data_IF_814388640968
#
_entry.id   IF_814388640968
#
_cell.length_a   1.000
_cell.length_b   1.000
_cell.length_c   1.000
_cell.angle_alpha   90.00
_cell.angle_beta   90.00
_cell.angle_gamma   90.00
#
_symmetry.space_group_name_H-M   'P 1'
#
loop_
_entity.id
_entity.type
_entity.pdbx_description
1 polymer ?
#
# COMPACT_ATOMS: atom_id res chain seq x y z
N UNK A 1 0.34 11.49 12.41
CA UNK A 1 0.33 11.94 10.68
C UNK A 1 -0.53 10.66 10.14
N UNK A 2 -1.63 10.59 9.39
CA UNK A 2 -2.01 10.11 9.16
C UNK A 2 -1.80 8.72 7.80
N UNK A 3 -1.77 7.80 7.92
CA UNK A 3 -1.32 6.63 6.38
C UNK A 3 -2.76 6.60 5.42
N UNK A 4 -2.02 7.16 4.18
CA UNK A 4 -3.10 7.02 3.27
C UNK A 4 -2.21 6.05 2.50
N UNK A 5 -2.80 5.61 1.25
CA UNK A 5 -2.93 4.69 0.39
C UNK A 5 -3.06 5.07 -1.41
N UNK A 6 -2.34 5.53 -1.83
CA UNK A 6 -2.19 6.26 -3.34
C UNK A 6 -2.42 5.00 -4.21
N UNK A 7 -3.46 4.64 -5.80
CA UNK A 7 -3.36 3.81 -6.53
C UNK A 7 -3.13 4.78 -7.45
N UNK A 8 -2.48 4.99 -8.38
CA UNK A 8 -2.45 5.84 -9.65
C UNK A 8 -0.83 6.08 -10.22
N UNK A 9 -0.88 7.31 -11.28
CA UNK A 9 0.00 7.55 -12.23
C UNK A 9 1.21 8.21 -10.67
N UNK A 10 2.24 7.86 -11.03
CA UNK A 10 3.36 8.65 -10.17
C UNK A 10 3.63 9.86 -10.42
N UNK A 11 3.31 10.09 -11.71
CA UNK A 11 3.90 11.62 -11.96
C UNK A 11 2.80 12.55 -11.62
N UNK A 12 1.58 11.99 -11.20
CA UNK A 12 0.23 12.64 -10.45
C UNK A 12 0.70 12.42 -8.80
N UNK A 13 0.82 11.51 -8.38
CA UNK A 13 1.37 11.30 -7.12
C UNK A 13 2.43 12.49 -6.53
N UNK A 14 3.44 12.58 -7.31
CA UNK A 14 4.64 13.65 -7.03
C UNK A 14 3.99 15.01 -7.36
N UNK A 15 4.04 15.40 -8.37
CA UNK A 15 2.71 16.46 -8.19
C UNK A 15 1.37 16.51 -7.38
N UNK A 16 1.23 16.23 -6.76
CA UNK A 16 0.60 16.09 -5.61
C UNK A 16 -1.31 16.64 -6.04
N UNK A 17 -1.12 16.08 -7.59
CA UNK A 17 -2.22 16.48 -8.01
C UNK A 17 -3.69 14.58 -7.88
N UNK A 18 -3.74 14.57 -6.95
CA UNK A 18 -4.81 13.90 -6.20
C UNK A 18 -5.17 14.43 -5.19
N UNK A 19 -6.12 13.77 -4.57
CA UNK A 19 -7.02 14.27 -3.11
C UNK A 19 -6.93 12.57 -2.34
N UNK A 20 -6.33 12.97 -1.11
CA UNK A 20 -6.45 11.75 -0.02
C UNK A 20 -8.57 12.03 0.44
N UNK A 21 -8.25 11.10 1.21
CA UNK A 21 -9.86 10.15 1.78
C UNK A 21 -10.20 11.97 2.61
N UNK A 22 -9.14 12.40 3.55
CA UNK A 22 -10.04 13.59 4.07
C UNK A 22 -10.30 15.15 3.41
N UNK A 23 -9.50 15.26 2.27
CA UNK A 23 -9.71 15.94 1.57
C UNK A 23 -11.40 15.77 0.58
N UNK A 24 -11.17 14.25 0.06
CA UNK A 24 -12.01 14.10 -0.80
C UNK A 24 -13.65 14.03 0.20
N UNK A 25 -13.07 13.65 1.35
CA UNK A 25 -14.34 13.77 2.61
C UNK A 25 -14.85 15.33 2.88
N UNK A 26 -13.78 16.19 2.64
CA UNK A 26 -14.34 17.46 3.20
C UNK A 26 -14.63 18.51 1.97
N UNK A 27 -14.43 17.79 0.82
CA UNK A 27 -15.17 18.23 -0.82
C UNK A 27 -16.33 18.14 -0.38
N UNK A 28 -17.12 17.19 -0.51
CA UNK A 28 -18.19 16.34 -0.40
C UNK A 28 -18.63 16.94 0.64
N UNK A 29 -18.29 17.23 1.64
CA UNK A 29 -19.19 18.00 2.45
C UNK A 29 -18.99 19.79 2.33
N UNK A 30 -18.72 19.94 1.29
CA UNK A 30 -18.45 21.60 0.50
C UNK A 30 -17.80 22.21 1.65
N UNK A 31 -16.67 21.89 2.23
CA UNK A 31 -15.68 22.49 3.14
C UNK A 31 -14.40 21.96 2.46
N UNK A 32 -14.24 22.34 1.08
CA UNK A 32 -12.71 22.14 0.35
C UNK A 32 -11.47 22.86 1.14
N UNK A 33 -10.48 21.84 1.44
CA UNK A 33 -8.94 22.23 2.21
C UNK A 33 -8.22 22.70 1.03
N UNK A 34 -7.92 23.67 1.26
CA UNK A 34 -7.14 24.74 0.63
C UNK A 34 -5.56 24.35 1.19
N UNK A 35 -5.22 23.64 -0.18
CA UNK A 35 -3.80 23.22 -0.78
C UNK A 35 -2.76 24.75 -0.38
N UNK A 36 -1.78 24.83 0.24
CA UNK A 36 -0.83 25.51 -0.11
C UNK A 36 -0.01 25.72 -1.31
N UNK A 37 -0.12 26.29 -1.77
CA UNK A 37 0.71 26.18 -3.07
C UNK A 37 -0.11 25.96 -4.25
N UNK A 38 -0.90 26.96 -4.94
CA UNK A 38 -1.45 26.86 -6.47
C UNK A 38 -0.96 27.30 -7.66
N UNK A 39 0.24 26.36 -7.69
CA UNK A 39 1.41 26.50 -8.85
C UNK A 39 0.51 25.65 -9.78
N UNK A 40 1.28 26.49 -10.97
CA UNK A 40 0.95 25.66 -12.23
C UNK A 40 1.05 24.09 -12.44
N UNK A 41 -0.18 23.19 -11.95
CA UNK A 41 0.22 21.76 -11.56
C UNK A 41 0.72 21.32 -13.14
N UNK A 42 0.30 21.58 -14.16
CA UNK A 42 0.58 21.06 -15.73
C UNK A 42 1.84 21.55 -15.43
N UNK A 43 2.46 22.70 -15.32
CA UNK A 43 4.04 22.93 -15.73
C UNK A 43 4.89 22.14 -14.77
N UNK A 44 4.15 22.25 -13.75
CA UNK A 44 4.81 20.49 -12.35
C UNK A 44 4.90 19.24 -13.38
N UNK A 45 3.32 18.96 -13.78
CA UNK A 45 3.91 17.63 -13.92
C UNK A 45 4.43 17.67 -15.30
N UNK A 46 5.05 18.38 -15.99
CA UNK A 46 6.12 18.38 -17.53
C UNK A 46 7.21 18.09 -17.23
N UNK A 47 7.71 18.83 -15.56
CA UNK A 47 9.27 18.72 -15.40
C UNK A 47 8.69 17.03 -14.72
N UNK A 48 7.72 16.59 -13.71
CA UNK A 48 7.72 15.53 -12.87
C UNK A 48 7.59 14.17 -13.77
N UNK A 49 6.95 14.10 -14.92
CA UNK A 49 6.63 13.01 -15.81
C UNK A 49 7.92 12.58 -16.28
N UNK A 50 8.92 13.00 -17.04
CA UNK A 50 10.36 12.64 -17.59
C UNK A 50 10.95 11.67 -16.29
N UNK A 51 11.28 12.70 -14.89
CA UNK A 51 12.31 11.71 -13.91
C UNK A 51 11.50 10.67 -13.52
N UNK A 52 9.84 10.43 -13.54
CA UNK A 52 9.14 9.20 -13.07
C UNK A 52 9.59 7.99 -14.11
N UNK A 53 9.68 8.47 -16.04
CA UNK A 53 9.65 7.34 -16.65
C UNK A 53 11.12 7.76 -16.65
N UNK A 54 12.15 7.95 -16.87
CA UNK A 54 13.71 8.04 -16.43
C UNK A 54 13.88 6.84 -15.32
N UNK A 55 13.06 7.34 -13.99
CA UNK A 55 13.52 6.31 -13.29
C UNK A 55 13.08 4.96 -13.11
N UNK A 56 11.63 4.59 -13.73
CA UNK A 56 11.17 3.69 -14.32
C UNK A 56 11.63 2.62 -15.16
N UNK A 57 12.43 3.48 -16.13
CA UNK A 57 13.34 2.85 -17.34
C UNK A 57 14.53 2.33 -16.32
N UNK A 58 15.41 3.20 -15.53
CA UNK A 58 16.92 2.60 -14.65
C UNK A 58 16.08 1.60 -14.07
N UNK A 59 15.15 1.68 -13.32
CA UNK A 59 14.64 0.66 -12.63
C UNK A 59 14.42 -0.64 -12.93
N UNK A 60 13.44 -0.70 -14.68
CA UNK A 60 13.61 -1.84 -15.55
C UNK A 60 14.90 -2.79 -15.57
N UNK A 61 15.78 -1.74 -15.92
CA UNK A 61 17.16 -2.56 -16.29
C UNK A 61 17.51 -2.62 -15.37
N UNK A 62 17.67 -2.24 -14.31
CA UNK A 62 18.28 -2.59 -12.98
C UNK A 62 17.72 -4.61 -12.34
N UNK A 63 16.72 -4.30 -12.71
CA UNK A 63 15.89 -5.76 -12.67
C UNK A 63 15.87 -6.50 -13.78
N UNK A 64 16.31 -6.60 -14.86
CA UNK A 64 16.97 -6.96 -15.82
C UNK A 64 15.51 -8.61 -16.03
N UNK A 65 16.19 -9.43 -16.27
CA UNK A 65 15.04 -10.97 -16.14
C UNK A 65 14.55 -11.25 -15.27
N UNK A 66 14.69 -10.28 -14.02
CA UNK A 66 13.95 -10.96 -12.64
C UNK A 66 12.27 -10.48 -13.10
N UNK A 67 12.12 -9.33 -13.98
CA UNK A 67 10.83 -9.34 -14.26
C UNK A 67 10.57 -9.97 -15.56
N UNK A 68 9.25 -10.78 -15.55
CA UNK A 68 9.24 -11.47 -16.72
C UNK A 68 8.49 -10.24 -17.77
N UNK A 69 7.69 -9.21 -17.42
CA UNK A 69 7.28 -8.53 -18.70
C UNK A 69 7.94 -6.75 -17.73
N UNK A 70 8.39 -5.64 -18.70
CA UNK A 70 8.66 -4.58 -19.16
C UNK A 70 7.67 -3.97 -18.00
N UNK A 71 8.35 -2.86 -17.04
CA UNK A 71 7.71 -2.29 -16.25
C UNK A 71 7.10 -1.31 -17.29
N UNK A 72 5.44 -1.30 -17.01
CA UNK A 72 4.81 -0.14 -18.12
C UNK A 72 3.31 0.04 -17.08
N UNK A 73 2.96 1.23 -16.74
CA UNK A 73 1.66 1.78 -16.66
C UNK A 73 1.78 3.16 -17.25
N UNK A 74 0.45 3.23 -17.14
CA UNK A 74 0.18 4.59 -18.27
C UNK A 74 0.63 5.94 -16.35
N UNK A 75 1.02 6.97 -17.30
CA UNK A 75 1.25 8.65 -16.89
C UNK A 75 0.68 9.31 -17.13
N UNK A 76 -0.10 9.39 -17.88
CA UNK A 76 -1.26 10.18 -18.47
C UNK A 76 -1.91 10.82 -17.21
N UNK A 77 -2.36 12.17 -17.74
CA UNK A 77 -3.20 13.15 -17.02
C UNK A 77 -4.29 12.77 -16.45
N UNK A 78 -4.95 12.20 -17.09
CA UNK A 78 -6.07 11.56 -17.45
C UNK A 78 -6.35 10.44 -16.73
N UNK A 79 -5.51 9.85 -16.60
CA UNK A 79 -5.71 8.22 -15.94
C UNK A 79 -6.14 8.09 -14.30
N UNK A 80 -6.72 7.36 -14.57
CA UNK A 80 -7.39 6.99 -12.80
C UNK A 80 -6.72 7.04 -12.04
N UNK A 81 -7.32 7.33 -10.67
CA UNK A 81 -6.55 7.36 -9.61
C UNK A 81 -7.65 7.08 -8.45
N UNK A 82 -7.07 6.41 -7.29
CA UNK A 82 -7.61 5.56 -5.86
C UNK A 82 -6.81 6.20 -4.71
N UNK A 83 -7.86 6.21 -3.95
CA UNK A 83 -6.88 6.79 -2.53
C UNK A 83 -7.64 5.60 -1.61
N UNK A 84 -7.24 5.32 -0.43
CA UNK A 84 -7.62 4.43 0.80
C UNK A 84 -6.81 5.01 1.75
N UNK A 85 -7.74 5.03 3.24
CA UNK A 85 -6.92 5.17 4.47
C UNK A 85 -7.13 4.04 5.45
N UNK A 86 -6.19 3.16 5.73
CA UNK A 86 -6.01 1.91 6.35
C UNK A 86 -5.51 2.97 8.29
N UNK A 87 -5.24 3.73 7.72
CA UNK A 87 -4.39 4.71 9.32
C UNK A 87 -3.48 3.56 10.08
N UNK A 88 -2.43 4.03 10.57
CA UNK A 88 -1.06 3.71 11.28
C UNK A 88 -1.73 2.10 12.31
N UNK A 89 -2.70 2.21 13.16
CA UNK A 89 -3.07 1.43 13.42
C UNK A 89 -3.76 0.37 12.83
N UNK A 90 -4.79 0.49 11.83
CA UNK A 90 -5.37 -0.49 10.78
C UNK A 90 -4.29 -0.72 10.02
N UNK A 91 -2.85 -0.22 9.87
CA UNK A 91 -2.03 -1.18 8.99
C UNK A 91 -1.24 -2.03 9.81
N UNK A 92 -0.56 -1.36 11.00
CA UNK A 92 -0.05 -2.36 11.80
C UNK A 92 -0.37 -3.16 12.47
N UNK A 93 -1.76 -3.15 12.46
CA UNK A 93 -2.44 -4.31 12.83
C UNK A 93 -2.62 -5.42 11.73
N UNK A 94 -2.82 -5.56 10.63
CA UNK A 94 -2.93 -6.01 9.33
C UNK A 94 -1.62 -6.78 9.46
N UNK A 95 -0.44 -6.43 9.62
CA UNK A 95 1.03 -6.40 9.11
C UNK A 95 0.95 -7.70 10.82
N UNK A 96 0.99 -6.97 11.58
CA UNK A 96 0.76 -7.84 12.86
C UNK A 96 0.05 -9.26 12.97
N UNK A 97 -1.33 -9.21 11.77
CA UNK A 97 -2.10 -10.33 12.06
C UNK A 97 -1.63 -11.26 10.71
N UNK A 98 -0.84 -11.00 9.73
CA UNK A 98 -0.18 -11.84 9.06
C UNK A 98 0.99 -12.22 9.34
N UNK A 99 1.58 -11.81 10.54
CA UNK A 99 2.63 -12.29 11.05
C UNK A 99 2.71 -13.38 11.80
N UNK A 100 1.30 -13.31 13.01
CA UNK A 100 0.79 -14.42 13.26
C UNK A 100 0.40 -14.97 13.00
N UNK A 101 -0.53 -14.84 11.70
CA UNK A 101 -0.85 -15.91 11.12
C UNK A 101 0.73 -17.01 10.48
N UNK A 102 1.66 -16.73 10.53
CA UNK A 102 2.48 -17.41 10.17
C UNK A 102 3.29 -18.19 11.53
N UNK A 103 3.17 -18.04 12.53
CA UNK A 103 3.91 -18.14 13.64
C UNK A 103 2.48 -18.69 15.15
N UNK A 104 1.88 -19.72 14.28
CA UNK A 104 0.60 -19.87 14.86
C UNK A 104 0.59 -20.23 16.87
N UNK A 105 2.48 -20.73 17.13
CA UNK A 105 2.85 -20.82 18.51
C UNK A 105 2.78 -19.57 19.15
N UNK A 106 3.24 -18.40 18.88
CA UNK A 106 3.32 -17.18 19.50
C UNK A 106 2.00 -16.53 19.82
N UNK A 107 1.37 -15.79 21.19
CA UNK A 107 0.20 -15.54 21.55
C UNK A 107 -0.02 -14.10 20.95
N UNK A 108 -0.92 -13.69 19.94
CA UNK A 108 -1.30 -12.95 19.85
C UNK A 108 -1.87 -11.47 20.75
N UNK A 109 -1.59 -10.04 20.22
CA UNK A 109 -2.05 -9.28 21.66
C UNK A 109 -3.47 -9.07 20.96
N UNK A 110 -4.21 -8.25 22.31
CA UNK A 110 -5.79 -8.41 22.21
C UNK A 110 -5.44 -6.71 21.04
N UNK A 111 -4.89 -6.22 21.40
CA UNK A 111 -4.65 -4.43 21.03
C UNK A 111 -3.42 -4.31 20.45
N UNK A 112 -3.12 -3.97 19.38
CA UNK A 112 -2.18 -2.82 18.63
C UNK A 112 -0.83 -2.66 19.73
N UNK A 113 0.10 -3.16 19.82
CA UNK A 113 1.34 -2.71 20.51
C UNK A 113 1.72 -1.09 20.16
N UNK A 114 2.17 -0.02 21.16
CA UNK A 114 2.98 1.24 20.58
C UNK A 114 4.21 1.02 19.68
N UNK A 115 5.16 -0.25 19.78
CA UNK A 115 6.12 -0.49 19.23
C UNK A 115 5.89 -1.89 18.21
N UNK A 116 4.43 -1.75 17.77
CA UNK A 116 4.54 -2.79 17.05
C UNK A 116 5.02 -3.18 15.89
N UNK A 117 6.11 -2.74 15.49
CA UNK A 117 7.50 -3.03 14.12
C UNK A 117 8.56 -4.00 15.40
N UNK A 118 8.55 -4.23 16.50
CA UNK A 118 9.36 -4.13 17.29
C UNK A 118 8.86 -6.26 17.80
N UNK A 119 7.12 -5.93 17.16
CA UNK A 119 6.94 -7.38 17.52
C UNK A 119 7.19 -8.73 17.48
N UNK A 120 7.74 -9.91 17.99
CA UNK A 120 8.35 -11.26 17.96
C UNK A 120 8.33 -11.94 16.91
N UNK A 121 6.86 -11.70 16.52
CA UNK A 121 5.93 -12.48 15.04
C UNK A 121 6.36 -11.47 13.85
N UNK A 122 6.55 -10.12 14.36
CA UNK A 122 7.11 -9.46 12.52
C UNK A 122 8.65 -9.40 12.82
N UNK A 123 9.51 -9.39 14.15
CA UNK A 123 11.07 -9.86 13.42
C UNK A 123 10.99 -11.00 13.10
N UNK A 124 10.11 -11.78 13.69
CA UNK A 124 10.46 -13.62 12.70
C UNK A 124 10.20 -13.87 11.37
N UNK A 125 8.96 -13.41 11.35
CA UNK A 125 8.76 -13.29 9.78
C UNK A 125 9.92 -12.32 8.82
N UNK A 126 10.42 -11.32 9.45
CA UNK A 126 11.44 -10.48 8.32
C UNK A 126 12.66 -11.08 8.66
N UNK A 127 12.92 -12.18 9.46
CA UNK A 127 14.45 -12.77 9.28
C UNK A 127 14.73 -13.52 8.44
N UNK A 128 15.64 -13.84 8.03
CA UNK A 128 16.48 -13.58 6.41
C UNK A 128 16.35 -15.01 6.51
N UNK A 129 16.50 -15.86 7.31
CA UNK A 129 16.50 -17.34 7.54
C UNK A 129 14.54 -17.89 6.90
N UNK A 130 14.03 -16.88 6.63
CA UNK A 130 12.47 -16.58 7.20
C UNK A 130 11.87 -16.44 5.95
N UNK A 131 11.23 -17.16 5.40
CA UNK A 131 10.63 -17.30 4.11
C UNK A 131 9.03 -17.20 3.98
N UNK A 132 8.72 -15.83 4.67
CA UNK A 132 7.27 -15.14 4.90
C UNK A 132 6.54 -15.76 3.98
N UNK A 133 5.43 -15.92 3.60
CA UNK A 133 4.10 -16.22 2.58
C UNK A 133 3.53 -14.81 2.14
N UNK A 134 3.52 -13.59 3.41
CA UNK A 134 3.18 -12.35 3.35
C UNK A 134 4.44 -11.29 3.01
N UNK A 135 5.26 -11.56 2.44
CA UNK A 135 6.45 -10.50 2.25
C UNK A 135 6.18 -9.27 1.97
N UNK A 136 5.41 -8.99 0.89
CA UNK A 136 4.93 -8.32 0.42
C UNK A 136 3.95 -7.18 1.10
N UNK A 137 3.23 -7.62 2.17
CA UNK A 137 2.62 -6.76 3.17
C UNK A 137 4.01 -6.68 4.85
N UNK A 138 4.59 -7.75 5.14
CA UNK A 138 5.66 -7.83 6.32
C UNK A 138 6.42 -7.32 6.31
N UNK A 139 7.10 -7.08 5.27
CA UNK A 139 8.77 -6.06 4.85
C UNK A 139 8.64 -4.98 4.46
N UNK A 140 8.00 -4.03 5.33
CA UNK A 140 7.90 -2.74 5.19
C UNK A 140 7.97 -2.15 3.86
N UNK A 141 6.98 -2.90 2.68
CA UNK A 141 6.80 -2.23 1.60
C UNK A 141 6.05 -0.93 1.22
N UNK A 142 6.50 0.20 1.05
CA UNK A 142 6.14 1.34 0.87
C UNK A 142 5.73 1.64 -0.59
N UNK A 143 5.99 0.62 -1.57
CA UNK A 143 5.40 1.02 -3.33
C UNK A 143 5.56 -0.33 -3.66
N UNK A 144 4.29 -0.95 -4.27
CA UNK A 144 4.50 -1.87 -5.25
C UNK A 144 3.51 -1.13 -6.66
N UNK A 145 4.46 -2.37 -7.33
CA UNK A 145 4.58 -2.31 -8.70
C UNK A 145 3.38 -2.98 -9.00
N UNK A 146 3.01 -2.35 -10.48
CA UNK A 146 2.09 -3.32 -11.36
C UNK A 146 2.61 -4.37 -12.09
N UNK A 147 3.26 -5.29 -11.81
CA UNK A 147 4.22 -6.30 -12.36
C UNK A 147 4.35 -7.48 -11.52
N UNK A 148 4.38 -8.31 -12.08
CA UNK A 148 4.75 -9.96 -11.16
C UNK A 148 6.16 -9.75 -10.69
N UNK A 149 6.42 -9.91 -9.33
CA UNK A 149 8.28 -9.84 -8.45
C UNK A 149 7.36 -10.79 -7.48
N UNK A 150 8.14 -11.90 -7.35
CA UNK A 150 7.69 -12.79 -6.35
C UNK A 150 8.54 -12.33 -4.97
N UNK A 151 9.39 -11.31 -5.16
CA UNK A 151 10.21 -11.09 -4.13
C UNK A 151 10.18 -9.25 -4.24
N UNK A 152 10.74 -9.01 -2.73
CA UNK A 152 10.91 -7.28 -2.24
C UNK A 152 12.49 -7.24 -2.29
N UNK A 153 12.34 -5.90 -2.57
CA UNK A 153 13.87 -5.15 -2.22
C UNK A 153 13.91 -3.90 -1.96
N UNK A 154 14.84 -3.50 -1.68
CA UNK A 154 15.69 -2.18 -1.40
C UNK A 154 15.57 -1.51 -2.79
N UNK A 155 15.43 -0.26 -2.83
CA UNK A 155 15.33 0.78 -4.01
C UNK A 155 15.47 2.04 -3.73
N UNK A 156 15.63 3.26 -4.42
CA UNK A 156 15.26 4.44 -4.20
C UNK A 156 14.00 5.26 -5.25
N UNK A 157 13.35 5.80 -4.84
CA UNK A 157 11.85 6.48 -5.10
C UNK A 157 12.65 7.09 -6.20
N UNK A 158 11.17 7.95 -6.65
CA UNK A 158 12.00 9.30 -7.90
C UNK A 158 12.53 9.72 -7.52
N UNK A 159 12.20 10.73 -5.98
CA UNK A 159 12.92 11.60 -5.19
C UNK A 159 13.93 11.23 -4.89
N UNK A 160 14.73 9.61 -5.01
CA UNK A 160 15.93 9.18 -4.41
C UNK A 160 15.84 8.59 -2.89
N UNK A 161 14.33 8.77 -2.35
CA UNK A 161 14.52 8.15 -0.68
C UNK A 161 14.53 6.54 -0.92
N UNK A 162 15.18 6.11 -0.08
CA UNK A 162 15.03 5.00 0.10
C UNK A 162 14.02 4.24 0.75
N UNK A 163 13.63 3.09 -0.04
CA UNK A 163 11.89 2.50 0.24
C UNK A 163 12.45 0.94 -0.18
N UNK A 164 11.46 0.22 0.51
CA UNK A 164 10.90 -1.26 -0.10
C UNK A 164 10.27 -1.13 -1.11
N UNK A 165 10.50 -1.73 -2.33
CA UNK A 165 9.74 -2.16 -3.42
C UNK A 165 9.23 -3.93 -3.74
N UNK A 166 7.52 -3.80 -3.78
CA UNK A 166 7.19 -5.11 -3.99
C UNK A 166 6.49 -4.97 -5.13
N UNK A 167 5.06 -5.94 -5.07
CA UNK A 167 4.50 -6.39 -6.83
C UNK A 167 2.80 -6.01 -6.01
N UNK A 168 2.38 -5.67 -6.63
CA UNK A 168 0.50 -5.08 -6.35
C UNK A 168 0.13 -6.34 -6.57
N UNK A 169 0.48 -7.37 -7.76
CA UNK A 169 -0.09 -8.82 -7.79
C UNK A 169 -0.38 -9.84 -6.67
N UNK A 170 1.64 -9.80 -6.24
CA UNK A 170 2.18 -10.56 -4.80
C UNK A 170 0.95 -10.22 -3.56
N UNK A 171 0.94 -8.51 -3.53
CA UNK A 171 0.13 -8.17 -2.34
C UNK A 171 -1.43 -8.39 -2.58
N UNK A 172 -1.85 -8.59 -3.58
CA UNK A 172 -3.15 -8.86 -3.56
C UNK A 172 -3.63 -10.46 -3.78
N UNK A 173 -2.58 -11.44 -3.96
CA UNK A 173 -2.35 -12.67 -3.94
C UNK A 173 -2.48 -12.59 -2.35
N UNK A 174 -0.95 -12.43 -1.81
CA UNK A 174 -0.66 -12.81 -0.22
C UNK A 174 -2.04 -12.22 0.86
N UNK A 175 -2.62 -11.33 0.25
CA UNK A 175 -4.17 -11.37 1.08
C UNK A 175 -5.46 -11.54 1.11
N UNK A 176 -5.59 -12.56 -0.25
CA UNK A 176 -6.27 -13.93 -0.51
C UNK A 176 -5.97 -14.43 0.51
N UNK A 177 -4.75 -15.66 0.75
CA UNK A 177 -4.37 -15.86 0.93
C UNK A 177 -4.12 -16.01 2.61
N UNK A 178 -4.07 -14.44 3.00
CA UNK A 178 -4.25 -14.61 4.70
C UNK A 178 -5.73 -14.55 4.83
N UNK A 179 -6.23 -14.26 4.14
CA UNK A 179 -7.82 -14.18 4.19
C UNK A 179 -8.58 -15.68 4.24
N UNK A 180 -8.21 -16.30 3.47
CA UNK A 180 -8.24 -18.17 3.52
C UNK A 180 -7.46 -18.42 4.66
N UNK A 181 -6.53 -18.39 5.32
CA UNK A 181 -6.19 -18.92 6.14
C UNK A 181 -6.65 -18.06 7.67
N UNK A 182 -7.34 -16.96 7.30
CA UNK A 182 -7.83 -16.49 9.28
C UNK A 182 -9.01 -16.77 8.88
N UNK A 183 -10.14 -15.40 8.07
CA UNK A 183 -11.10 -15.14 8.64
C UNK A 183 -11.97 -15.95 7.61
N UNK A 184 -11.57 -16.21 6.11
CA UNK A 184 -12.48 -16.91 5.55
C UNK A 184 -13.76 -16.07 4.71
N UNK A 185 -13.39 -15.02 4.71
CA UNK A 185 -14.68 -13.74 4.89
C UNK A 185 -15.09 -13.72 3.32
N UNK A 186 -16.30 -14.35 3.13
CA UNK A 186 -16.84 -13.38 1.60
C UNK A 186 -16.43 -11.93 1.41
N UNK A 187 -16.90 -11.42 -0.09
CA UNK A 187 -16.83 -10.14 -0.47
C UNK A 187 -18.07 -9.20 0.29
N UNK A 188 -18.84 -9.62 0.68
CA UNK A 188 -19.97 -9.02 1.19
C UNK A 188 -19.27 -8.53 2.47
N UNK A 189 -18.75 -9.24 3.48
CA UNK A 189 -18.45 -9.17 4.57
C UNK A 189 -17.22 -8.45 4.85
N UNK A 190 -16.26 -8.51 3.62
CA UNK A 190 -15.06 -7.81 3.59
C UNK A 190 -15.59 -6.20 3.36
N UNK A 191 -16.78 -5.83 2.30
CA UNK A 191 -17.45 -4.91 1.69
C UNK A 191 -17.59 -4.07 3.56
N UNK A 192 -18.54 -4.85 4.22
CA UNK A 192 -19.10 -4.64 5.22
C UNK A 192 -17.85 -4.04 6.37
N UNK A 193 -16.53 -4.27 6.53
CA UNK A 193 -15.35 -4.41 7.07
C UNK A 193 -14.74 -2.62 6.88
N UNK A 194 -14.80 -2.35 5.33
CA UNK A 194 -14.64 -1.36 5.25
C UNK A 194 -15.71 0.04 5.01
N UNK A 195 -16.88 -0.13 5.38
CA UNK A 195 -17.31 0.83 5.82
C UNK A 195 -17.04 1.95 6.38
N UNK A 196 -16.19 1.82 7.20
CA UNK A 196 -15.68 2.99 8.23
C UNK A 196 -14.63 2.53 9.15
N UNK A 197 -13.74 3.40 9.97
CA UNK A 197 -12.39 2.93 10.30
C UNK A 197 -13.39 2.57 12.38
N UNK A 198 -12.60 1.56 12.65
CA UNK A 198 -13.02 1.32 13.92
C UNK A 198 -12.24 2.60 14.93
N UNK A 199 -12.94 2.39 16.06
CA UNK A 199 -12.29 2.99 17.01
C UNK A 199 -11.34 3.41 17.51
N UNK A 200 -10.77 4.25 17.84
CA UNK A 200 -9.59 4.38 18.89
C UNK A 200 -9.20 3.53 19.76
N UNK A 201 -8.65 2.10 19.71
CA UNK A 201 -7.59 1.61 20.63
C UNK A 201 -8.75 0.55 20.41
N UNK A 202 -9.40 0.09 19.48
CA UNK A 202 -10.35 -0.98 19.15
C UNK A 202 -9.25 -2.44 19.05
N UNK A 203 -9.71 -3.44 19.42
CA UNK A 203 -9.29 -4.99 19.23
C UNK A 203 -8.50 -4.90 17.83
N UNK A 204 -7.33 -5.75 18.30
CA UNK A 204 -6.37 -5.83 16.65
C UNK A 204 -7.11 -6.56 15.38
N UNK A 205 -7.87 -7.48 15.94
CA UNK A 205 -8.67 -8.05 14.94
C UNK A 205 -9.60 -7.35 13.85
N UNK A 206 -10.42 -6.32 14.64
CA UNK A 206 -11.21 -5.30 13.88
C UNK A 206 -10.52 -4.01 13.26
N UNK A 207 -9.05 -3.54 13.12
CA UNK A 207 -8.06 -2.87 12.90
C UNK A 207 -7.71 -3.45 12.24
N UNK A 208 -7.57 -4.68 11.89
CA UNK A 208 -6.87 -5.50 11.01
C UNK A 208 -7.69 -5.56 9.51
N UNK A 209 -8.83 -6.27 10.28
CA UNK A 209 -10.13 -6.38 9.15
C UNK A 209 -10.60 -5.26 8.41
N UNK A 210 -10.41 -3.72 9.38
CA UNK A 210 -10.66 -2.58 8.21
C UNK A 210 -9.63 -2.52 7.69
N UNK A 211 -8.03 -2.93 7.75
CA UNK A 211 -7.19 -2.64 6.99
C UNK A 211 -7.34 -3.08 5.86
N UNK A 212 -7.60 -4.50 5.61
CA UNK A 212 -7.41 -5.44 5.37
C UNK A 212 -8.38 -5.39 4.10
N UNK A 213 -9.91 -5.07 4.72
CA UNK A 213 -10.85 -4.27 3.61
C UNK A 213 -10.77 -2.99 2.52
N UNK A 214 -9.78 -2.05 3.50
CA UNK A 214 -9.34 -1.10 2.66
C UNK A 214 -7.71 -1.71 1.61
N UNK A 215 -6.92 -2.04 1.89
CA UNK A 215 -6.07 -2.54 1.18
C UNK A 215 -6.25 -3.50 0.31
N UNK A 216 -7.55 -4.02 0.06
CA UNK A 216 -7.47 -5.57 -0.96
C UNK A 216 -8.14 -4.66 -1.47
N UNK A 217 -9.20 -4.10 -1.39
CA UNK A 217 -9.77 -3.18 -2.57
C UNK A 217 -8.85 -2.20 -3.57
N UNK A 218 -7.91 -1.80 -2.76
CA UNK A 218 -7.17 -0.95 -3.42
C UNK A 218 -5.93 -1.81 -4.20
N UNK A 219 -5.57 -3.14 -4.04
CA UNK A 219 -4.57 -3.72 -4.20
C UNK A 219 -5.30 -4.39 -5.46
N UNK A 220 -6.58 -4.46 -5.63
CA UNK A 220 -7.84 -5.52 -6.68
C UNK A 220 -7.57 -3.84 -8.14
N UNK A 221 -8.14 -3.11 -7.08
CA UNK A 221 -7.88 -1.71 -8.48
C UNK A 221 -6.54 -1.61 -9.41
N UNK A 222 -5.32 -1.80 -8.32
CA UNK A 222 -4.44 -1.54 -8.72
C UNK A 222 -3.79 -2.42 -9.58
N UNK A 223 -4.27 -3.53 -9.52
CA UNK A 223 -4.27 -5.05 -10.35
C UNK A 223 -4.65 -4.81 -11.57
N UNK A 224 -6.00 -4.20 -11.72
CA UNK A 224 -6.90 -4.05 -12.76
C UNK A 224 -6.56 -3.59 -13.62
N UNK A 225 -6.26 -2.14 -13.45
CA UNK A 225 -6.30 -0.84 -14.03
C UNK A 225 -4.14 -0.84 -13.74
N UNK A 226 -3.51 -2.14 -13.88
CA UNK A 226 -2.10 -2.07 -14.22
C UNK A 226 -1.56 -0.73 -13.44
N UNK A 227 -1.94 -0.24 -12.89
CA UNK A 227 -1.25 1.08 -11.65
C UNK A 227 -0.18 0.77 -10.45
N UNK A 228 0.99 1.42 -9.87
CA UNK A 228 1.53 1.21 -8.69
C UNK A 228 0.48 1.35 -7.93
N UNK A 229 0.82 1.63 -6.75
CA UNK A 229 0.40 1.27 -5.60
C UNK A 229 1.31 1.96 -4.59
N UNK A 230 1.17 3.36 -3.92
CA UNK A 230 2.35 3.83 -2.90
C UNK A 230 1.78 4.02 -1.28
N UNK A 231 2.42 3.88 -0.27
CA UNK A 231 1.96 4.54 1.43
C UNK A 231 2.57 5.76 1.22
N UNK A 232 1.70 6.59 1.29
CA UNK A 232 1.96 8.24 1.94
C UNK A 232 1.27 8.38 3.26
N UNK A 233 2.43 9.30 4.08
CA UNK A 233 2.30 9.55 5.39
C UNK A 233 3.41 10.75 5.83
#
# INVERSE_FOLDING_TARGET
>A
MALDVYVGPLTRYYTGDWENVAERSARERGRPIARPGGTDRAKESDLVRPRVLDWRAALGRSLGDRVSEPLAWDEAADTLYFTGRPGWDGFGSLVLWAAYAEHPALRRPLALPEEWDDDPALIRSNAESFRSRYSHLVRNVELWLPCDLGFTFEGEDVDGRRIVVGSVQMLSSQLGDLNTATWKARGDETEAWGRGPPQANAPLELQARYAFAVMSDLARRAVEHRLPMKLDY
#
